data_IF_194804486434
#
_entry.id   IF_194804486434
#
_cell.length_a   1.000
_cell.length_b   1.000
_cell.length_c   1.000
_cell.angle_alpha   90.00
_cell.angle_beta   90.00
_cell.angle_gamma   90.00
#
_symmetry.space_group_name_H-M   'P 1'
#
loop_
_entity.id
_entity.type
_entity.pdbx_description
1 polymer ?
#
# COMPACT_ATOMS: atom_id res chain seq x y z
N UNK A 1 6.88 47.98 37.46
CA UNK A 1 5.98 47.00 37.00
C UNK A 1 6.92 46.48 35.93
N UNK A 2 6.77 44.87 36.06
CA UNK A 2 7.54 44.34 35.14
C UNK A 2 6.25 43.88 34.37
N UNK A 3 6.27 44.24 33.24
CA UNK A 3 5.00 43.82 32.02
C UNK A 3 5.12 42.66 31.93
N UNK A 4 4.34 41.38 32.28
CA UNK A 4 4.07 40.09 31.92
C UNK A 4 3.99 39.81 30.45
N UNK A 5 5.67 39.99 29.70
CA UNK A 5 4.95 39.52 28.21
C UNK A 5 3.66 38.53 28.15
N UNK A 6 2.86 38.81 27.52
CA UNK A 6 1.72 37.98 26.96
C UNK A 6 2.65 36.64 26.22
N UNK A 7 2.09 35.43 26.44
CA UNK A 7 2.72 34.62 25.12
C UNK A 7 2.10 34.94 23.73
N UNK A 8 3.08 35.17 22.49
CA UNK A 8 2.43 35.30 21.10
C UNK A 8 1.34 34.63 21.01
N UNK A 9 0.35 34.99 20.31
CA UNK A 9 -0.64 33.97 19.67
C UNK A 9 0.07 33.37 18.56
N UNK A 10 -0.70 32.18 18.24
CA UNK A 10 -0.39 31.15 17.28
C UNK A 10 -0.60 31.91 15.66
N UNK A 11 0.28 32.10 15.14
CA UNK A 11 0.06 31.95 13.57
C UNK A 11 -0.06 31.44 12.86
N UNK A 12 -1.47 31.12 12.26
CA UNK A 12 -1.32 30.20 10.85
C UNK A 12 -0.47 30.77 9.90
N UNK A 13 -0.29 29.40 9.28
CA UNK A 13 0.36 28.87 7.85
C UNK A 13 0.53 27.63 7.31
N UNK A 14 0.28 27.73 5.94
CA UNK A 14 -0.19 26.35 4.83
C UNK A 14 1.12 25.46 4.90
N UNK A 15 0.75 24.27 5.60
CA UNK A 15 2.22 23.08 5.49
C UNK A 15 1.50 21.97 3.92
N UNK A 16 2.67 21.79 2.93
CA UNK A 16 2.66 20.65 2.57
C UNK A 16 2.90 19.46 2.54
N UNK A 17 1.98 18.39 2.66
CA UNK A 17 2.18 16.86 3.03
C UNK A 17 1.98 16.17 2.32
N UNK A 18 2.91 15.32 2.68
CA UNK A 18 2.34 13.50 2.43
C UNK A 18 2.77 12.77 3.55
N UNK A 19 1.64 12.18 3.37
CA UNK A 19 1.48 10.85 4.41
C UNK A 19 1.40 9.64 3.82
N UNK A 20 2.65 8.43 3.78
CA UNK A 20 2.37 7.14 3.20
C UNK A 20 2.09 6.28 4.41
N UNK A 21 1.53 5.14 4.55
CA UNK A 21 1.69 4.06 5.70
C UNK A 21 2.18 3.01 4.90
N UNK A 22 2.37 1.90 5.81
CA UNK A 22 3.08 0.59 5.42
C UNK A 22 2.74 -0.40 5.04
N UNK A 23 2.78 -0.53 3.77
CA UNK A 23 2.76 -1.62 2.69
C UNK A 23 2.35 -2.79 3.06
N UNK A 24 1.44 -3.76 2.88
CA UNK A 24 0.99 -4.92 3.62
C UNK A 24 2.24 -6.16 2.83
N UNK A 25 2.19 -6.87 4.03
CA UNK A 25 2.88 -8.31 3.19
C UNK A 25 3.02 -8.97 2.19
N UNK A 26 3.59 -10.00 1.23
CA UNK A 26 3.22 -10.45 -0.04
C UNK A 26 2.65 -11.81 1.01
N UNK A 27 1.43 -12.47 -0.04
CA UNK A 27 1.42 -13.84 0.17
C UNK A 27 1.69 -14.72 0.48
N UNK A 28 1.77 -15.88 1.55
CA UNK A 28 2.91 -17.24 1.01
C UNK A 28 2.47 -17.62 2.66
N UNK A 29 3.16 -18.99 2.67
CA UNK A 29 3.36 -19.45 3.84
C UNK A 29 5.03 -20.16 3.98
N UNK A 30 5.23 -20.23 4.96
CA UNK A 30 7.13 -20.58 5.69
C UNK A 30 7.25 -21.88 4.74
N UNK A 31 6.32 -22.54 4.74
CA UNK A 31 6.06 -24.23 4.98
C UNK A 31 6.39 -24.99 3.31
N UNK A 32 5.37 -24.31 2.21
CA UNK A 32 5.08 -24.51 1.05
C UNK A 32 5.30 -23.59 -0.49
N UNK A 33 5.81 -24.06 -1.52
CA UNK A 33 6.23 -23.61 -2.71
C UNK A 33 5.04 -22.84 -3.12
N UNK A 34 4.15 -22.47 -2.38
CA UNK A 34 2.66 -22.23 -3.07
C UNK A 34 2.68 -20.78 -3.58
N UNK A 35 2.41 -20.31 -4.57
CA UNK A 35 2.14 -18.98 -5.08
C UNK A 35 1.21 -17.85 -4.52
N UNK A 36 1.82 -17.06 -3.51
CA UNK A 36 1.23 -15.83 -3.57
C UNK A 36 1.25 -14.73 -4.27
N UNK A 37 0.18 -13.97 -3.91
CA UNK A 37 -0.09 -12.43 -4.19
C UNK A 37 0.64 -11.49 -3.61
N UNK A 38 1.05 -10.18 -4.34
CA UNK A 38 1.62 -9.06 -4.02
C UNK A 38 0.84 -8.59 -2.96
N UNK A 39 1.86 -7.88 -1.84
CA UNK A 39 1.05 -7.13 -0.94
C UNK A 39 0.80 -5.48 -1.95
N UNK A 40 -0.51 -4.77 -1.19
CA UNK A 40 -0.52 -3.48 -1.89
C UNK A 40 -0.02 -2.62 -1.10
N UNK A 41 -0.03 -1.53 -1.79
CA UNK A 41 0.66 -0.49 -1.34
C UNK A 41 0.26 0.22 0.35
N UNK A 42 0.66 0.94 1.06
CA UNK A 42 0.41 1.68 2.14
C UNK A 42 -0.62 2.79 1.39
N UNK A 43 -1.60 3.28 2.09
CA UNK A 43 -2.52 4.64 1.78
C UNK A 43 -1.76 5.72 1.31
N UNK A 44 -1.75 6.47 0.93
CA UNK A 44 -1.18 8.01 -0.08
C UNK A 44 -2.18 9.07 0.09
N UNK A 45 -1.62 9.55 1.48
CA UNK A 45 -2.78 11.18 1.08
C UNK A 45 -1.79 12.51 1.38
N UNK A 46 -2.29 12.80 0.46
CA UNK A 46 -0.78 14.06 0.15
C UNK A 46 -1.76 15.33 0.01
N UNK A 47 -1.86 16.88 0.63
CA UNK A 47 -2.44 18.11 0.26
C UNK A 47 -1.30 18.70 -0.36
N UNK A 48 -1.24 19.99 -0.89
CA UNK A 48 -0.63 21.53 -1.06
C UNK A 48 -0.85 22.53 0.17
N UNK A 49 -1.80 22.16 0.93
CA UNK A 49 -2.29 22.76 1.82
C UNK A 49 -2.97 22.88 2.96
N UNK A 50 -2.45 22.67 4.19
CA UNK A 50 -3.02 22.18 5.35
C UNK A 50 -2.93 23.69 6.38
N UNK A 51 -3.50 24.16 6.89
CA UNK A 51 -3.26 25.12 7.63
C UNK A 51 -3.13 24.79 8.87
N UNK A 52 -1.97 24.78 9.73
CA UNK A 52 -1.48 25.07 10.72
C UNK A 52 -1.03 25.78 11.74
N UNK A 53 -0.76 26.11 13.04
CA UNK A 53 -0.52 26.83 14.01
C UNK A 53 0.76 26.92 13.97
N UNK A 54 1.60 28.31 14.45
CA UNK A 54 2.95 28.26 14.96
C UNK A 54 2.62 27.91 16.34
N UNK A 55 3.56 27.23 17.00
CA UNK A 55 3.59 26.76 18.46
C UNK A 55 3.10 26.08 18.64
N UNK A 56 1.96 24.99 17.74
CA UNK A 56 1.15 24.00 18.53
C UNK A 56 2.11 22.46 18.19
N UNK A 57 1.75 21.61 18.80
CA UNK A 57 2.23 20.56 18.51
C UNK A 57 1.68 19.66 17.98
N UNK A 58 2.52 18.71 16.66
CA UNK A 58 1.29 17.89 15.88
C UNK A 58 2.10 16.54 16.26
N UNK A 59 0.99 15.31 16.41
CA UNK A 59 1.82 14.48 16.74
C UNK A 59 1.92 13.27 15.45
N UNK A 60 3.17 12.62 15.16
CA UNK A 60 3.72 11.80 13.34
C UNK A 60 3.42 10.63 14.12
N UNK A 61 2.91 9.84 13.81
CA UNK A 61 3.36 7.96 13.39
C UNK A 61 3.59 7.96 12.04
N UNK A 62 5.03 7.17 12.36
CA UNK A 62 4.94 6.37 10.90
C UNK A 62 4.70 4.86 11.05
N UNK A 63 4.07 4.40 10.32
CA UNK A 63 3.48 2.87 10.57
C UNK A 63 4.61 1.82 10.05
N UNK A 64 4.53 0.56 9.92
CA UNK A 64 5.37 -0.43 9.79
C UNK A 64 5.09 -0.96 8.63
N UNK A 65 5.47 -1.61 7.85
CA UNK A 65 5.29 -2.80 6.75
C UNK A 65 4.66 -3.86 7.31
N UNK A 66 4.13 -4.58 6.65
CA UNK A 66 3.39 -6.07 6.92
C UNK A 66 4.65 -7.00 7.34
N UNK A 67 5.32 -7.28 8.37
CA UNK A 67 6.61 -8.22 8.93
C UNK A 67 6.47 -9.30 8.15
N UNK A 68 5.52 -10.50 7.95
CA UNK A 68 5.31 -11.65 7.43
C UNK A 68 4.16 -11.39 6.88
N UNK A 69 3.72 -12.92 5.78
CA UNK A 69 2.99 -13.27 4.95
C UNK A 69 1.79 -12.84 5.97
N UNK A 70 1.45 -12.19 4.92
CA UNK A 70 -0.26 -12.07 4.72
C UNK A 70 -0.66 -11.14 6.09
N UNK A 71 0.23 -10.43 6.86
CA UNK A 71 0.22 -9.16 7.78
C UNK A 71 0.41 -7.82 6.79
N UNK A 72 -0.88 -7.24 7.06
CA UNK A 72 -1.06 -5.94 6.90
C UNK A 72 -0.29 -4.80 6.86
N UNK A 73 -0.40 -3.50 6.32
CA UNK A 73 1.18 -2.49 7.18
C UNK A 73 0.12 -2.30 7.98
N UNK A 74 0.64 -0.97 8.45
CA UNK A 74 0.59 0.30 10.11
C UNK A 74 0.00 0.99 9.67
N UNK A 75 -0.88 2.06 9.86
CA UNK A 75 -1.44 3.24 9.30
C UNK A 75 -0.28 4.08 10.03
N UNK A 76 -0.02 5.41 9.28
CA UNK A 76 0.78 6.40 9.24
C UNK A 76 -0.21 7.48 9.84
N UNK A 77 -0.02 8.60 11.01
CA UNK A 77 -0.76 9.63 10.98
C UNK A 77 0.27 10.86 10.90
N UNK A 78 -0.42 12.04 10.63
CA UNK A 78 0.10 13.38 11.15
C UNK A 78 -1.21 13.95 11.07
N UNK A 79 -1.07 14.14 13.01
CA UNK A 79 -2.16 15.22 13.41
C UNK A 79 -3.66 14.03 13.39
N UNK A 80 -4.45 14.76 12.58
CA UNK A 80 -5.43 13.89 12.56
C UNK A 80 -5.53 13.30 11.12
N UNK A 81 -4.96 13.40 10.53
CA UNK A 81 -4.64 12.69 8.84
C UNK A 81 -4.10 11.54 9.29
N UNK A 82 -4.70 10.28 8.77
CA UNK A 82 -4.85 9.00 8.79
C UNK A 82 -4.63 8.54 7.43
N UNK A 83 -3.48 7.82 6.81
CA UNK A 83 -3.03 7.06 5.83
C UNK A 83 -3.42 5.25 6.39
N UNK A 84 -4.42 4.79 5.94
CA UNK A 84 -4.28 3.15 6.45
C UNK A 84 -3.18 2.10 6.06
N UNK A 85 -2.61 1.14 6.62
CA UNK A 85 -1.70 0.53 6.18
C UNK A 85 -2.04 -0.27 4.65
N UNK A 86 -1.49 -0.82 4.04
CA UNK A 86 -1.75 -1.41 2.93
C UNK A 86 -2.34 -2.78 3.32
N UNK A 87 -2.94 -3.30 2.66
CA UNK A 87 -3.55 -4.54 2.32
C UNK A 87 -2.56 -6.04 1.71
N UNK A 88 -2.77 -6.64 2.84
CA UNK A 88 -1.83 -8.36 2.92
C UNK A 88 -1.97 -9.01 1.12
N UNK A 89 -0.90 -9.52 0.58
CA UNK A 89 -1.19 -10.41 -0.63
C UNK A 89 -2.13 -11.99 0.39
N UNK A 90 -2.78 -12.41 -0.80
CA UNK A 90 -3.33 -14.22 -0.46
C UNK A 90 -2.31 -15.09 -0.53
N UNK A 91 -2.18 -15.61 0.03
CA UNK A 91 -2.05 -17.11 0.58
C UNK A 91 -2.22 -17.99 -0.82
N UNK A 92 -2.18 -18.99 -1.18
CA UNK A 92 -2.83 -20.16 -1.39
C UNK A 92 -3.91 -20.51 -1.04
N UNK A 93 -5.00 -20.63 -1.84
CA UNK A 93 -6.54 -20.85 -1.34
C UNK A 93 -6.94 -20.06 -0.40
N UNK A 94 -5.98 -18.70 -0.63
CA UNK A 94 -7.02 -17.27 0.80
C UNK A 94 -6.68 -16.27 0.31
N UNK A 95 -7.81 -15.51 0.19
CA UNK A 95 -8.20 -14.28 -0.42
C UNK A 95 -7.23 -13.66 0.37
N UNK A 96 -6.74 -12.11 -0.69
CA UNK A 96 -6.44 -10.80 -0.17
C UNK A 96 -6.82 -9.98 0.65
N UNK A 97 -6.20 -9.25 1.54
CA UNK A 97 -6.76 -8.09 2.63
C UNK A 97 -6.92 -7.18 1.54
N UNK A 98 -7.79 -6.58 2.85
CA UNK A 98 -8.18 -4.79 2.42
C UNK A 98 -7.30 -3.97 2.98
N UNK A 99 -7.01 -2.75 2.45
CA UNK A 99 -5.86 -2.01 2.77
C UNK A 99 -5.75 -0.33 2.06
N UNK A 100 -4.81 0.26 2.78
CA UNK A 100 -5.12 2.00 1.63
C UNK A 100 -4.37 1.56 0.65
N UNK A 101 -4.44 0.64 -0.18
CA UNK A 101 -4.09 0.11 -1.60
C UNK A 101 -4.54 -1.46 -0.93
N UNK A 102 -5.19 -2.32 -1.63
CA UNK A 102 -5.38 -3.80 -1.51
C UNK A 102 -4.37 -4.85 -2.08
N UNK A 103 -4.39 -5.75 -1.35
CA UNK A 103 -3.41 -6.79 -1.43
C UNK A 103 -3.91 -7.87 -2.36
N UNK A 104 -3.35 -8.26 -3.44
CA UNK A 104 -3.19 -9.61 -4.68
C UNK A 104 -3.38 -10.72 -3.89
N UNK A 105 -4.70 -11.29 -5.17
CA UNK A 105 -5.34 -12.34 -4.91
C UNK A 105 -4.31 -13.66 -5.25
N UNK A 106 -3.83 -14.33 -3.89
CA UNK A 106 -3.30 -15.57 -3.95
C UNK A 106 -4.05 -16.87 -5.26
N UNK A 107 -2.92 -17.86 -5.46
CA UNK A 107 -3.00 -18.79 -6.54
C UNK A 107 -4.67 -19.73 -6.02
N UNK A 108 -5.36 -20.20 -6.78
CA UNK A 108 -6.78 -20.33 -6.34
C UNK A 108 -7.43 -19.15 -5.37
N UNK A 109 -7.41 -18.04 -4.96
CA UNK A 109 -8.37 -17.37 -4.34
C UNK A 109 -9.56 -16.69 -5.02
N UNK A 110 -10.26 -16.55 -4.66
CA UNK A 110 -11.70 -15.99 -4.90
C UNK A 110 -11.43 -14.69 -5.11
N UNK A 111 -10.88 -14.02 -4.26
CA UNK A 111 -11.36 -12.45 -3.66
C UNK A 111 -9.85 -11.67 -3.72
N UNK A 112 -9.92 -10.80 -4.23
CA UNK A 112 -8.00 -9.65 -3.73
C UNK A 112 -8.57 -8.78 -3.24
N UNK A 113 -7.95 -7.74 -2.63
CA UNK A 113 -8.38 -7.22 -1.61
C UNK A 113 -8.52 -5.80 -2.29
N UNK A 114 -9.93 -5.08 -1.46
CA UNK A 114 -10.12 -3.86 -1.70
C UNK A 114 -9.09 -2.49 -1.14
N UNK A 115 -9.52 -1.58 -1.86
CA UNK A 115 -8.71 0.05 -1.52
C UNK A 115 -9.78 0.67 -0.22
N UNK A 116 -9.22 1.37 0.85
CA UNK A 116 -9.64 2.58 0.88
C UNK A 116 -9.99 3.80 0.17
N UNK A 117 -10.85 4.16 -0.16
CA UNK A 117 -11.17 4.87 -1.13
C UNK A 117 -10.59 6.19 -1.29
N UNK A 118 -9.82 7.02 -2.15
CA UNK A 118 -9.16 7.95 -2.36
C UNK A 118 -7.58 8.06 -1.64
N UNK A 119 -7.09 6.67 -0.61
CA UNK A 119 -6.21 6.21 -0.16
C UNK A 119 -4.61 5.41 -1.31
N UNK A 120 -5.62 4.45 -2.49
CA UNK A 120 -4.92 3.76 -2.91
C UNK A 120 -5.91 3.12 -3.91
N UNK A 121 -5.79 1.86 -4.83
CA UNK A 121 -6.62 1.17 -5.50
C UNK A 121 -6.16 -0.67 -5.00
N UNK A 122 -7.40 -1.09 -5.85
CA UNK A 122 -7.21 -3.16 -5.47
C UNK A 122 -6.15 -3.30 -5.99
N UNK A 123 -6.07 -4.85 -5.47
CA UNK A 123 -5.03 -5.46 -5.96
C UNK A 123 -5.34 -6.44 -7.39
N UNK A 124 -5.01 -7.20 -7.82
CA UNK A 124 -5.18 -8.14 -9.16
C UNK A 124 -6.28 -9.10 -8.72
N UNK A 125 -7.05 -9.85 -9.60
CA UNK A 125 -8.01 -10.81 -9.19
C UNK A 125 -6.83 -12.27 -10.06
N UNK A 126 -6.73 -13.26 -9.17
CA UNK A 126 -6.32 -14.65 -10.22
C UNK A 126 -7.36 -14.89 -11.70
N UNK A 127 -6.93 -14.76 -11.99
CA UNK A 127 -7.33 -15.29 -13.76
C UNK A 127 -7.55 -16.93 -13.24
N UNK A 128 -9.19 -17.08 -13.49
CA UNK A 128 -9.27 -18.53 -13.80
C UNK A 128 -8.67 -19.46 -13.43
N UNK A 129 -9.03 -20.00 -12.18
CA UNK A 129 -8.91 -21.77 -11.63
C UNK A 129 -8.81 -22.87 -12.68
N UNK A 130 -8.97 -22.76 -13.45
CA UNK A 130 -8.99 -23.66 -14.53
C UNK A 130 -7.37 -24.17 -14.74
N UNK A 131 -6.40 -25.14 -14.07
CA UNK A 131 -5.57 -26.11 -14.51
C UNK A 131 -5.05 -25.59 -15.87
N UNK A 132 -3.88 -25.51 -16.45
CA UNK A 132 -2.75 -25.30 -15.54
C UNK A 132 -2.03 -24.08 -15.36
N UNK A 133 -2.65 -22.92 -14.52
CA UNK A 133 -2.46 -21.77 -14.67
C UNK A 133 -2.01 -21.69 -13.42
N UNK A 134 -0.83 -20.80 -12.89
CA UNK A 134 -0.01 -21.18 -11.98
C UNK A 134 0.00 -19.41 -11.51
N UNK A 135 -0.32 -18.71 -11.88
CA UNK A 135 0.06 -17.35 -11.12
C UNK A 135 -0.35 -16.50 -10.08
N UNK A 136 -0.28 -15.75 -9.00
CA UNK A 136 -0.83 -14.98 -8.33
C UNK A 136 -0.90 -13.67 -8.78
N UNK A 137 -1.69 -12.87 -8.17
CA UNK A 137 -1.63 -11.23 -8.68
C UNK A 137 -1.18 -10.21 -8.06
N UNK A 138 -0.51 -9.05 -8.84
CA UNK A 138 -0.18 -7.87 -7.69
C UNK A 138 -0.82 -7.21 -6.96
N UNK A 139 -0.40 -6.74 -6.33
CA UNK A 139 -1.05 -5.55 -5.25
C UNK A 139 -1.15 -4.60 -5.52
N UNK A 140 -1.84 -3.57 -5.41
CA UNK A 140 -2.55 -2.29 -5.56
C UNK A 140 -1.65 -1.24 -5.20
N UNK A 141 -1.31 -0.14 -6.48
CA UNK A 141 -0.30 0.81 -5.97
C UNK A 141 -1.43 2.03 -6.06
N UNK A 142 -1.21 3.00 -5.45
CA UNK A 142 -1.78 4.68 -5.05
C UNK A 142 -2.26 4.88 -6.37
N UNK A 143 -2.15 4.84 -7.48
CA UNK A 143 -2.16 5.30 -9.20
C UNK A 143 -3.57 3.73 -9.70
N UNK A 144 -2.90 2.61 -9.42
CA UNK A 144 -3.14 1.97 -10.22
C UNK A 144 -3.84 0.32 -10.03
N UNK A 145 -4.79 0.11 -10.05
CA UNK A 145 -4.64 -1.72 -9.57
C UNK A 145 -3.75 -2.56 -9.76
N UNK A 146 -3.58 -3.31 -8.61
CA UNK A 146 -2.44 -4.55 -8.91
C UNK A 146 -3.38 -5.16 -10.46
N UNK A 147 -2.27 -6.22 -11.47
CA UNK A 147 -2.67 -6.51 -12.38
C UNK A 147 -2.92 -8.10 -11.91
N UNK A 148 -3.75 -8.66 -12.78
CA UNK A 148 -4.04 -10.39 -12.52
C UNK A 148 -3.31 -11.18 -13.27
N UNK A 149 -2.81 -12.16 -12.29
CA UNK A 149 -1.85 -12.97 -12.31
C UNK A 149 -2.58 -14.07 -13.65
N UNK A 150 -2.14 -14.49 -14.19
CA UNK A 150 -2.18 -15.23 -15.15
C UNK A 150 -1.27 -16.80 -15.96
N UNK A 151 -1.49 -17.17 -16.66
CA UNK A 151 -0.79 -18.45 -17.54
C UNK A 151 0.54 -18.68 -16.69
N UNK A 152 1.37 -19.22 -15.60
CA UNK A 152 2.76 -19.27 -15.57
C UNK A 152 3.00 -17.87 -15.10
N UNK A 153 2.26 -16.70 -15.17
CA UNK A 153 2.80 -15.24 -14.80
C UNK A 153 2.27 -14.34 -13.66
N UNK A 154 3.19 -14.07 -12.78
CA UNK A 154 2.41 -13.09 -12.03
C UNK A 154 2.05 -11.86 -12.37
N UNK A 155 0.81 -11.48 -11.61
CA UNK A 155 1.01 -10.01 -12.00
C UNK A 155 1.43 -9.47 -11.36
N UNK A 156 1.80 -7.95 -12.17
CA UNK A 156 2.88 -6.45 -11.84
C UNK A 156 2.17 -5.85 -10.78
N UNK A 157 2.81 -5.59 -9.79
CA UNK A 157 2.47 -4.23 -8.92
C UNK A 157 1.47 -3.02 -9.54
N UNK A 158 0.74 -2.72 -8.64
CA UNK A 158 0.03 -1.55 -9.44
C UNK A 158 1.25 -0.36 -8.83
N UNK A 159 0.76 0.42 -9.82
CA UNK A 159 1.85 2.01 -10.15
C UNK A 159 1.61 3.23 -8.60
N UNK A 160 2.75 3.06 -8.81
CA UNK A 160 2.65 4.35 -7.16
C UNK A 160 2.02 5.71 -7.81
N UNK A 161 2.11 6.81 -6.91
CA UNK A 161 1.32 8.58 -7.68
C UNK A 161 2.84 9.02 -7.58
N UNK A 162 3.00 9.97 -8.68
CA UNK A 162 4.23 11.26 -8.39
C UNK A 162 3.32 12.01 -7.48
N UNK A 163 4.29 12.55 -6.49
CA UNK A 163 4.02 13.13 -5.60
C UNK A 163 5.19 14.66 -5.75
N UNK A 164 4.75 15.66 -5.95
CA UNK A 164 5.35 16.93 -5.92
C UNK A 164 4.92 17.75 -4.53
N UNK A 165 5.79 17.98 -3.96
CA UNK A 165 5.61 19.22 -2.32
C UNK A 165 6.82 20.39 -2.80
N UNK A 166 6.08 21.29 -3.53
CA UNK A 166 6.62 22.73 -4.04
C UNK A 166 7.56 23.53 -3.40
N UNK A 167 9.04 22.82 -3.69
CA UNK A 167 9.20 23.22 -5.10
C UNK A 167 10.26 21.67 -5.39
N UNK A 168 9.78 20.56 -4.29
CA UNK A 168 10.60 19.24 -4.17
C UNK A 168 9.70 18.25 -4.76
N UNK A 169 9.98 17.36 -5.81
CA UNK A 169 9.84 15.64 -6.01
C UNK A 169 10.14 14.94 -5.80
N UNK A 170 9.10 14.34 -4.87
CA UNK A 170 9.69 13.22 -4.32
C UNK A 170 9.51 11.78 -5.11
N UNK A 171 8.78 11.79 -6.36
CA UNK A 171 9.03 10.92 -7.19
C UNK A 171 7.47 10.22 -7.12
N UNK A 172 7.74 8.73 -7.40
CA UNK A 172 6.57 7.98 -7.38
C UNK A 172 6.65 7.23 -5.65
N UNK A 173 5.44 7.38 -5.41
CA UNK A 173 5.20 6.64 -3.79
C UNK A 173 3.96 6.17 -3.92
N UNK A 174 4.01 4.58 -2.90
CA UNK A 174 2.58 3.77 -2.69
C UNK A 174 2.74 2.88 -4.34
N UNK A 175 3.68 2.06 -4.85
CA UNK A 175 3.84 1.25 -5.38
C UNK A 175 3.18 -0.01 -4.69
N UNK A 176 2.32 -0.91 -5.66
CA UNK A 176 2.51 -2.15 -5.38
C UNK A 176 3.22 -3.05 -5.34
N UNK A 177 3.31 -4.80 -4.69
CA UNK A 177 3.91 -5.49 -5.17
C UNK A 177 3.93 -6.16 -6.01
N UNK A 178 4.73 -6.87 -6.66
CA UNK A 178 4.37 -7.88 -7.76
C UNK A 178 3.74 -9.39 -6.96
N UNK A 179 2.98 -10.21 -7.82
CA UNK A 179 2.43 -11.74 -7.72
C UNK A 179 3.57 -12.49 -7.82
N UNK A 180 3.68 -13.96 -7.33
CA UNK A 180 4.62 -14.93 -7.94
C UNK A 180 3.72 -16.12 -8.90
N UNK A 181 4.51 -16.38 -9.35
CA UNK A 181 3.99 -17.64 -10.60
C UNK A 181 4.90 -19.09 -10.00
N UNK A 182 4.23 -20.00 -10.74
CA UNK A 182 4.74 -20.80 -10.97
C UNK A 182 4.99 -21.18 -12.21
N UNK A 183 6.41 -21.96 -12.69
CA UNK A 183 6.45 -22.81 -13.70
C UNK A 183 7.46 -24.05 -13.38
N UNK A 184 6.75 -25.11 -14.26
CA UNK A 184 7.67 -26.57 -14.29
C UNK A 184 8.92 -26.21 -14.82
N UNK A 185 9.07 -25.03 -15.14
CA UNK A 185 10.33 -25.05 -15.89
C UNK A 185 10.89 -23.79 -15.84
N UNK A 186 10.90 -22.77 -15.15
CA UNK A 186 11.20 -21.72 -14.47
C UNK A 186 10.15 -21.07 -13.34
N UNK A 187 10.81 -20.65 -12.25
CA UNK A 187 10.29 -19.53 -11.13
C UNK A 187 10.01 -18.27 -12.00
N UNK A 188 9.01 -17.70 -12.01
CA UNK A 188 8.86 -16.54 -12.77
C UNK A 188 7.82 -15.71 -11.54
N UNK A 189 8.20 -14.30 -11.51
CA UNK A 189 7.94 -13.48 -10.19
C UNK A 189 7.22 -12.73 -11.31
N UNK A 190 6.20 -11.69 -11.05
CA UNK A 190 5.58 -10.09 -11.44
C UNK A 190 6.59 -9.38 -11.16
N UNK A 191 6.67 -8.10 -12.29
CA UNK A 191 7.28 -6.94 -11.33
C UNK A 191 6.44 -6.44 -10.04
N UNK A 192 7.30 -5.83 -9.31
CA UNK A 192 6.77 -4.89 -8.42
C UNK A 192 7.09 -3.07 -8.92
#
# INVERSE_FOLDING_TARGET
>A
AVGRGGAAAPVPFDLQYAVVAGGGAGGGNASTQYLGGGGGAGGLLSSTSLTVGSLTSYPVTVGAGGALYNNNGSDSTFSTITSTGGGAGGAYNSNASNGGSGGGAGYQASLRGENISGQGSPGGYTGNSNVPYYGASGGGGKNQNGLDGNNNQGGAGGQGLQVTLSPFSLGYLAGGGGGSAYSTTENRYGPG
#
